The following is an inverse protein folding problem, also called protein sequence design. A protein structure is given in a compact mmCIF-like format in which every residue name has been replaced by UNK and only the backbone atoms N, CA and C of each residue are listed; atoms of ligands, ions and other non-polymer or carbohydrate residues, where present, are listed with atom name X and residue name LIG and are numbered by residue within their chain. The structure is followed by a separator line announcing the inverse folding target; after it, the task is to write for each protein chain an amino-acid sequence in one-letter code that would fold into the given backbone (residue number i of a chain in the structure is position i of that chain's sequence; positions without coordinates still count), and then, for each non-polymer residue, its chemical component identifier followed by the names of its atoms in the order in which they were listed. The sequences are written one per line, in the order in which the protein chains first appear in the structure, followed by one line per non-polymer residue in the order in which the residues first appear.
data_IF_613125449227
#
_entry.id   IF_613125449227
#
_cell.length_a   1.000
_cell.length_b   1.000
_cell.length_c   1.000
_cell.angle_alpha   90.00
_cell.angle_beta   90.00
_cell.angle_gamma   90.00
#
_symmetry.space_group_name_H-M   'P 1'
#
loop_
_entity.id
_entity.type
_entity.pdbx_description
1 polymer ?
#
# COMPACT_ATOMS: atom_id res chain seq x y z
N UNK A 1 -42.19 18.09 -76.95
CA UNK A 1 -41.36 16.55 -76.58
C UNK A 1 -40.82 16.53 -75.64
N UNK A 2 -40.96 16.12 -74.13
CA UNK A 2 -41.18 16.06 -72.91
C UNK A 2 -40.80 14.41 -72.37
N UNK A 3 -40.50 14.32 -71.00
CA UNK A 3 -41.12 13.10 -70.11
C UNK A 3 -39.20 13.28 -69.36
N UNK A 4 -39.07 12.37 -69.03
CA UNK A 4 -39.63 12.33 -67.18
C UNK A 4 -38.86 12.53 -65.98
N UNK A 5 -39.44 12.94 -64.81
CA UNK A 5 -38.59 13.80 -63.39
C UNK A 5 -39.50 12.53 -62.60
N UNK A 6 -39.12 12.30 -60.88
CA UNK A 6 -38.23 12.47 -60.25
C UNK A 6 -37.02 11.35 -59.77
N UNK A 7 -36.33 11.24 -58.69
CA UNK A 7 -36.70 11.82 -57.40
C UNK A 7 -35.34 11.17 -56.25
N UNK A 8 -35.14 11.45 -55.33
CA UNK A 8 -35.42 11.87 -53.64
C UNK A 8 -35.20 11.43 -52.30
N UNK A 9 -34.30 11.49 -51.24
CA UNK A 9 -34.70 13.24 -50.24
C UNK A 9 -34.14 12.30 -49.30
N UNK A 10 -33.80 13.22 -48.01
CA UNK A 10 -33.16 14.28 -47.69
C UNK A 10 -32.13 14.87 -46.77
N UNK A 11 -31.97 15.99 -46.20
CA UNK A 11 -31.45 15.80 -44.45
C UNK A 11 -32.27 16.61 -43.37
N UNK A 12 -31.81 18.14 -43.11
CA UNK A 12 -31.21 18.54 -41.87
C UNK A 12 -30.98 18.38 -40.39
N UNK A 13 -30.77 18.62 -39.77
CA UNK A 13 -29.41 19.33 -39.19
C UNK A 13 -29.93 21.17 -38.62
N UNK A 14 -28.99 21.25 -37.63
CA UNK A 14 -28.66 22.32 -36.64
C UNK A 14 -29.86 23.06 -35.96
N UNK A 15 -29.48 24.28 -35.57
CA UNK A 15 -29.06 24.72 -34.38
C UNK A 15 -29.06 26.13 -33.43
N UNK A 16 -28.71 25.89 -31.65
CA UNK A 16 -28.62 27.11 -30.93
C UNK A 16 -30.41 27.85 -30.61
N UNK A 17 -30.38 29.13 -30.06
CA UNK A 17 -29.50 29.87 -28.95
C UNK A 17 -29.56 30.02 -27.43
N UNK A 18 -29.26 30.83 -27.32
CA UNK A 18 -28.87 31.78 -25.44
C UNK A 18 -29.89 32.31 -25.05
N UNK A 19 -30.31 32.39 -23.93
CA UNK A 19 -30.48 33.42 -22.45
C UNK A 19 -32.03 33.57 -21.50
N UNK A 20 -32.09 34.15 -20.78
CA UNK A 20 -32.75 35.16 -19.76
C UNK A 20 -34.13 35.30 -19.76
N UNK A 21 -34.97 35.03 -18.76
CA UNK A 21 -35.49 34.93 -17.47
C UNK A 21 -37.10 35.70 -17.12
N UNK A 22 -37.51 35.61 -15.80
CA UNK A 22 -38.42 35.75 -14.91
C UNK A 22 -40.05 35.33 -15.27
N UNK A 23 -39.92 34.74 -13.79
CA UNK A 23 -41.50 34.45 -13.04
C UNK A 23 -41.88 33.04 -13.42
N UNK A 24 -43.13 32.84 -11.97
CA UNK A 24 -44.04 31.90 -12.54
C UNK A 24 -43.56 30.85 -10.81
N UNK A 25 -44.74 31.35 -9.81
CA UNK A 25 -44.79 30.10 -8.70
C UNK A 25 -45.48 29.19 -8.60
N UNK A 26 -44.23 28.15 -7.51
CA UNK A 26 -44.63 26.52 -7.72
C UNK A 26 -43.94 26.26 -6.60
N UNK A 27 -45.02 25.88 -5.32
CA UNK A 27 -43.94 25.19 -4.45
C UNK A 27 -44.15 23.88 -4.25
N UNK A 28 -42.92 23.23 -4.07
CA UNK A 28 -42.63 21.75 -3.26
C UNK A 28 -41.59 21.47 -2.74
N UNK A 29 -41.03 20.90 -1.66
CA UNK A 29 -40.28 20.69 -1.11
C UNK A 29 -39.49 19.37 -1.17
N UNK A 30 -38.59 19.38 -2.07
CA UNK A 30 -37.80 18.05 -2.39
C UNK A 30 -36.54 17.93 -1.47
N UNK A 31 -37.05 17.21 -0.67
CA UNK A 31 -35.89 16.52 0.13
C UNK A 31 -34.41 15.93 -0.75
N UNK A 32 -33.37 16.42 0.29
CA UNK A 32 -32.02 15.23 -0.55
C UNK A 32 -32.28 13.99 -0.48
N UNK A 33 -32.35 13.32 -1.57
CA UNK A 33 -31.85 12.12 -1.57
C UNK A 33 -30.65 11.42 -0.64
N UNK A 34 -30.84 10.57 -0.21
CA UNK A 34 -29.58 9.81 0.17
C UNK A 34 -29.01 9.16 -0.59
N UNK A 35 -27.63 9.64 -0.40
CA UNK A 35 -26.51 8.37 -1.28
C UNK A 35 -26.58 7.35 -0.43
N UNK A 36 -26.53 5.95 -0.84
CA UNK A 36 -26.44 4.62 -0.08
C UNK A 36 -25.05 4.79 0.28
N UNK A 37 -24.05 4.61 1.23
CA UNK A 37 -23.18 3.68 1.48
C UNK A 37 -23.22 2.61 1.14
N UNK A 38 -22.19 2.34 0.42
CA UNK A 38 -22.34 0.92 0.36
C UNK A 38 -21.82 -0.09 1.45
N UNK A 39 -21.93 -0.86 2.29
CA UNK A 39 -21.53 -1.55 3.36
C UNK A 39 -20.71 -2.51 2.39
N UNK A 40 -19.62 -2.90 2.35
CA UNK A 40 -18.56 -3.84 1.97
C UNK A 40 -19.24 -4.99 2.65
N UNK A 41 -19.54 -6.66 1.92
CA UNK A 41 -20.62 -7.63 2.65
C UNK A 41 -19.07 -8.76 2.65
N UNK A 42 -18.90 -9.42 3.55
CA UNK A 42 -17.51 -10.38 3.70
C UNK A 42 -18.40 -11.47 3.39
N UNK A 43 -18.02 -12.12 2.34
CA UNK A 43 -17.97 -13.75 2.04
C UNK A 43 -17.42 -14.85 3.03
N UNK A 44 -18.15 -15.33 4.07
CA UNK A 44 -17.55 -15.70 5.42
C UNK A 44 -18.67 -16.90 6.18
N UNK A 45 -19.20 -17.44 5.31
CA UNK A 45 -20.39 -18.68 6.08
C UNK A 45 -20.54 -19.69 4.97
N UNK A 46 -19.50 -20.78 5.34
CA UNK A 46 -20.14 -22.43 4.63
C UNK A 46 -21.22 -22.71 5.24
N UNK A 47 -22.31 -23.19 4.73
CA UNK A 47 -23.73 -23.67 5.26
C UNK A 47 -23.29 -24.97 4.91
N UNK A 48 -23.10 -25.53 6.08
CA UNK A 48 -23.10 -27.44 5.98
C UNK A 48 -24.60 -27.96 5.92
N UNK A 49 -24.67 -28.54 4.60
CA UNK A 49 -25.65 -29.03 4.06
C UNK A 49 -26.98 -30.17 5.40
N UNK A 50 -28.05 -29.83 4.83
CA UNK A 50 -29.19 -29.94 5.91
C UNK A 50 -29.90 -31.78 5.44
N UNK A 51 -29.26 -32.35 6.62
CA UNK A 51 -30.11 -34.03 6.46
C UNK A 51 -31.11 -34.01 7.55
N UNK A 52 -32.22 -35.03 6.57
CA UNK A 52 -33.42 -34.48 7.04
C UNK A 52 -33.62 -35.58 8.47
N UNK A 53 -34.97 -35.46 9.11
CA UNK A 53 -35.49 -36.36 9.34
C UNK A 53 -36.74 -35.76 10.82
N UNK A 54 -37.67 -36.58 11.08
CA UNK A 54 -38.62 -35.99 11.94
C UNK A 54 -38.56 -36.27 13.11
N UNK A 55 -39.44 -35.94 14.03
CA UNK A 55 -40.51 -36.10 14.20
C UNK A 55 -41.46 -35.23 15.40
N UNK A 56 -42.54 -34.52 15.31
CA UNK A 56 -43.99 -34.22 16.30
C UNK A 56 -43.48 -33.83 18.06
N UNK A 57 -43.94 -32.60 17.73
CA UNK A 57 -45.31 -32.36 18.62
C UNK A 57 -45.16 -33.06 20.17
N UNK A 58 -45.02 -32.09 21.38
CA UNK A 58 -45.91 -31.77 22.21
C UNK A 58 -45.33 -30.81 23.09
N UNK A 59 -46.48 -29.97 24.15
CA UNK A 59 -46.09 -28.82 25.36
C UNK A 59 -46.41 -29.81 26.50
N UNK A 60 -45.44 -28.85 27.16
CA UNK A 60 -46.09 -28.43 28.66
C UNK A 60 -45.38 -27.30 29.33
N UNK A 61 -45.57 -26.73 30.13
CA UNK A 61 -45.70 -25.35 31.24
C UNK A 61 -45.16 -26.04 32.13
N UNK A 62 -44.33 -25.18 33.10
CA UNK A 62 -44.04 -24.77 34.91
C UNK A 62 -43.54 -25.52 34.96
N UNK A 63 -42.44 -25.17 35.95
CA UNK A 63 -43.02 -24.24 37.48
C UNK A 63 -41.05 -23.55 38.01
N UNK A 64 -41.49 -22.27 39.08
CA UNK A 64 -40.51 -22.17 39.68
C UNK A 64 -40.67 -23.59 40.75
N UNK A 65 -39.20 -23.21 41.99
CA UNK A 65 -39.02 -23.22 43.06
C UNK A 65 -37.83 -22.95 43.46
N UNK A 66 -37.59 -22.00 44.81
CA UNK A 66 -36.79 -21.39 45.39
C UNK A 66 -36.90 -22.41 46.44
N UNK A 67 -35.57 -22.49 47.44
CA UNK A 67 -34.80 -22.21 48.43
C UNK A 67 -33.56 -22.87 49.19
N UNK A 68 -33.00 -21.90 49.36
CA UNK A 68 -31.76 -21.59 50.91
C UNK A 68 -31.30 -23.33 51.45
N UNK A 69 -30.32 -23.15 52.10
CA UNK A 69 -29.33 -23.73 52.99
C UNK A 69 -27.54 -23.61 52.63
N UNK A 70 -27.43 -22.96 52.82
CA UNK A 70 -26.38 -22.56 54.62
C UNK A 70 -25.08 -23.77 54.58
N UNK A 71 -24.72 -23.29 55.51
CA UNK A 71 -23.13 -23.94 55.80
C UNK A 71 -22.22 -23.76 54.75
N UNK A 72 -20.70 -22.89 55.33
CA UNK A 72 -20.01 -22.91 56.52
C UNK A 72 -19.36 -23.88 56.65
N UNK A 73 -17.78 -24.04 56.49
CA UNK A 73 -16.36 -22.83 57.08
C UNK A 73 -15.49 -22.95 57.02
N UNK A 74 -14.10 -22.64 57.24
CA UNK A 74 -12.91 -22.88 57.84
C UNK A 74 -11.72 -23.01 56.82
N UNK A 75 -10.96 -22.03 56.67
CA UNK A 75 -9.41 -21.83 57.21
C UNK A 75 -8.71 -22.40 55.57
N UNK A 76 -7.50 -21.22 55.31
CA UNK A 76 -6.57 -20.84 55.33
C UNK A 76 -5.57 -21.04 56.57
N UNK A 77 -4.18 -21.73 56.07
CA UNK A 77 -3.09 -20.48 56.74
C UNK A 77 -1.97 -20.25 55.84
N UNK A 78 -1.50 -19.61 56.51
CA UNK A 78 -0.16 -18.75 55.65
C UNK A 78 1.13 -19.03 56.64
N UNK A 79 2.29 -18.64 55.47
CA UNK A 79 3.79 -17.78 56.32
C UNK A 79 4.86 -18.13 54.65
N UNK A 80 5.63 -16.98 54.27
CA UNK A 80 6.56 -16.25 55.24
C UNK A 80 8.17 -17.64 55.42
N UNK A 81 9.22 -17.11 55.23
CA UNK A 81 9.45 -15.40 54.87
C UNK A 81 11.39 -15.62 54.28
N UNK A 82 11.84 -14.45 54.27
CA UNK A 82 13.09 -13.98 53.81
C UNK A 82 13.34 -14.43 52.18
N UNK A 83 14.28 -13.39 51.94
CA UNK A 83 15.42 -12.50 52.43
C UNK A 83 16.81 -12.96 51.65
N UNK A 84 17.71 -11.86 51.33
CA UNK A 84 19.31 -12.41 50.81
C UNK A 84 19.59 -11.43 50.12
N UNK A 85 20.93 -10.49 49.81
CA UNK A 85 21.09 -9.75 49.24
C UNK A 85 23.13 -9.97 49.47
N UNK A 86 23.65 -8.54 48.62
CA UNK A 86 24.73 -8.28 47.95
C UNK A 86 25.31 -9.49 46.95
N UNK A 87 26.72 -9.01 46.35
CA UNK A 87 27.62 -7.51 46.31
C UNK A 87 28.34 -7.52 44.68
N UNK A 88 28.92 -6.59 45.23
CA UNK A 88 29.56 -6.32 43.86
C UNK A 88 30.63 -6.87 43.03
N UNK A 89 31.00 -6.79 41.57
CA UNK A 89 31.82 -7.67 40.86
C UNK A 89 32.47 -6.65 40.11
N UNK A 90 33.57 -6.00 40.43
CA UNK A 90 34.22 -4.86 39.11
C UNK A 90 35.41 -5.92 38.23
N UNK A 91 35.40 -5.90 36.90
CA UNK A 91 36.34 -6.20 36.15
C UNK A 91 36.52 -5.17 35.22
N UNK A 92 37.69 -4.13 34.79
CA UNK A 92 38.17 -3.61 33.61
C UNK A 92 38.97 -4.15 32.56
N UNK A 93 39.17 -4.06 31.74
CA UNK A 93 40.30 -4.34 30.81
C UNK A 93 41.34 -4.01 30.68
N UNK A 94 42.33 -4.84 30.86
CA UNK A 94 43.97 -4.51 31.01
C UNK A 94 44.54 -4.29 29.49
N UNK A 95 45.59 -3.84 29.43
CA UNK A 95 45.97 -3.16 27.85
C UNK A 95 47.48 -3.23 27.28
N UNK A 96 47.09 -3.44 25.99
CA UNK A 96 47.95 -3.18 25.21
C UNK A 96 48.21 -2.77 23.88
N UNK A 97 49.33 -1.77 24.23
CA UNK A 97 50.23 -1.34 23.06
C UNK A 97 48.99 0.12 21.74
N UNK A 98 49.49 1.40 22.33
CA UNK A 98 49.78 2.57 21.53
C UNK A 98 50.95 2.57 20.57
N UNK A 99 50.76 2.54 18.99
CA UNK A 99 51.77 3.39 18.00
C UNK A 99 50.59 3.41 17.13
N UNK A 100 51.06 4.66 16.30
CA UNK A 100 51.92 5.82 16.57
C UNK A 100 51.52 7.22 15.98
N UNK A 101 50.99 8.15 16.67
CA UNK A 101 50.49 9.62 15.61
C UNK A 101 52.21 10.30 16.10
N UNK A 102 52.41 11.01 14.94
CA UNK A 102 52.92 12.26 14.71
C UNK A 102 53.83 12.69 13.36
N UNK A 103 53.40 13.20 12.64
CA UNK A 103 53.73 14.56 12.15
C UNK A 103 52.91 15.68 11.48
N UNK A 104 53.44 16.54 11.62
CA UNK A 104 52.63 17.68 10.89
C UNK A 104 53.69 18.80 9.51
N UNK A 105 52.53 18.67 8.65
CA UNK A 105 52.68 20.16 7.94
C UNK A 105 53.57 21.02 6.62
N UNK A 106 53.15 21.40 5.86
CA UNK A 106 54.00 21.68 4.73
C UNK A 106 55.17 21.36 4.15
N UNK A 107 55.41 22.28 2.60
CA UNK A 107 54.88 23.58 2.22
C UNK A 107 54.33 22.80 0.85
N UNK A 108 53.54 23.51 -0.44
CA UNK A 108 52.92 23.07 -1.31
C UNK A 108 53.88 23.12 -3.11
N UNK A 109 53.47 22.68 -3.60
CA UNK A 109 53.63 22.84 -5.30
C UNK A 109 54.47 22.22 -5.85
N UNK A 110 53.94 21.30 -7.18
CA UNK A 110 54.41 20.84 -8.43
C UNK A 110 52.91 20.45 -9.01
N UNK A 111 52.78 20.74 -10.84
CA UNK A 111 51.95 20.35 -11.46
C UNK A 111 52.03 19.26 -11.68
N UNK A 112 51.67 18.07 -11.86
CA UNK A 112 52.19 16.74 -12.96
C UNK A 112 51.31 16.07 -13.23
N UNK A 113 50.86 15.85 -14.15
CA UNK A 113 49.81 15.75 -15.37
C UNK A 113 48.96 14.03 -14.77
N UNK A 114 47.55 14.20 -14.45
CA UNK A 114 46.28 13.00 -14.18
C UNK A 114 46.61 12.23 -15.38
N UNK A 115 47.21 11.34 -15.62
CA UNK A 115 46.68 10.11 -16.75
C UNK A 115 45.60 9.24 -16.23
N UNK A 116 44.28 9.21 -16.78
CA UNK A 116 43.55 8.09 -16.67
C UNK A 116 43.82 7.10 -16.98
N UNK A 117 44.04 6.20 -16.07
CA UNK A 117 44.40 4.97 -16.41
C UNK A 117 43.39 4.04 -16.25
N UNK A 118 42.22 2.87 -16.69
CA UNK A 118 41.29 2.61 -16.61
C UNK A 118 40.89 1.55 -16.08
N UNK A 119 41.44 1.36 -14.65
CA UNK A 119 40.89 0.48 -13.90
C UNK A 119 38.94 0.76 -13.41
N UNK A 120 38.33 0.92 -14.31
CA UNK A 120 36.80 -0.10 -14.34
C UNK A 120 36.41 -1.60 -14.18
N UNK A 121 36.97 -1.78 -12.99
CA UNK A 121 36.53 -2.67 -12.44
C UNK A 121 34.89 -2.98 -12.85
N UNK A 122 34.59 -4.08 -13.78
CA UNK A 122 33.11 -3.92 -14.03
C UNK A 122 32.11 -4.54 -13.12
N UNK A 123 32.28 -3.64 -11.98
CA UNK A 123 30.72 -3.88 -11.17
C UNK A 123 29.24 -4.15 -12.01
N UNK A 124 28.96 -5.67 -11.78
CA UNK A 124 27.73 -5.89 -13.17
C UNK A 124 26.85 -4.89 -13.09
N UNK A 125 26.00 -4.44 -14.16
CA UNK A 125 25.89 -3.69 -14.45
C UNK A 125 23.83 -3.60 -13.64
N UNK A 126 23.54 -2.86 -12.77
CA UNK A 126 22.39 -3.58 -11.69
C UNK A 126 21.57 -3.08 -12.79
N UNK A 127 20.39 -4.49 -12.89
CA UNK A 127 19.43 -4.30 -13.66
C UNK A 127 18.28 -3.07 -13.44
N UNK A 128 17.84 -2.36 -14.50
CA UNK A 128 17.09 -1.08 -14.35
C UNK A 128 16.02 -1.22 -13.16
N UNK A 129 15.41 -0.65 -12.09
CA UNK A 129 14.65 -0.52 -11.09
C UNK A 129 13.12 -0.50 -11.83
N UNK A 130 11.89 -0.93 -11.76
CA UNK A 130 10.74 -0.75 -12.36
C UNK A 130 9.75 -0.93 -10.49
N UNK A 131 9.44 0.29 -10.14
CA UNK A 131 8.98 0.16 -9.21
C UNK A 131 7.45 0.57 -9.53
N UNK A 132 6.19 -0.37 -8.95
CA UNK A 132 4.84 0.07 -8.91
C UNK A 132 4.68 -0.11 -7.69
N UNK A 133 4.02 1.29 -7.21
CA UNK A 133 3.59 1.55 -6.00
C UNK A 133 2.67 2.39 -5.55
N UNK A 134 2.04 1.46 -4.69
CA UNK A 134 0.10 2.24 -4.48
C UNK A 134 0.57 3.15 -3.91
N UNK A 135 -0.88 4.32 -3.38
CA UNK A 135 -0.87 5.18 -2.97
C UNK A 135 -1.33 5.26 -1.20
N UNK A 136 -2.57 4.98 -1.51
CA UNK A 136 -3.39 4.97 0.09
C UNK A 136 -2.66 3.94 1.00
N UNK A 137 -2.54 4.39 2.17
CA UNK A 137 -1.63 3.83 3.36
C UNK A 137 -0.21 3.13 2.89
N UNK A 138 0.47 3.44 1.62
CA UNK A 138 1.60 2.92 1.13
C UNK A 138 2.58 4.09 1.04
N UNK A 139 2.03 5.45 0.50
CA UNK A 139 2.52 6.31 0.31
C UNK A 139 1.73 7.43 0.66
N UNK A 140 0.71 7.81 0.80
CA UNK A 140 -0.30 8.62 1.34
C UNK A 140 -0.88 7.97 2.75
N UNK A 141 -1.00 8.67 4.16
CA UNK A 141 -1.81 8.63 4.88
C UNK A 141 -2.98 9.40 5.04
N UNK A 142 -4.16 9.32 4.31
CA UNK A 142 -5.06 9.82 3.46
C UNK A 142 -6.18 9.09 2.44
N UNK A 143 -6.92 9.12 2.32
CA UNK A 143 -7.94 8.98 0.97
C UNK A 143 -8.79 9.76 0.75
N UNK A 144 -8.68 10.21 -0.49
CA UNK A 144 -9.75 11.30 -1.27
C UNK A 144 -11.49 10.72 -1.07
N UNK A 145 -11.31 9.16 -1.70
CA UNK A 145 -12.27 8.57 -1.81
C UNK A 145 -13.29 8.54 -1.24
N UNK A 146 -12.80 7.40 -0.02
CA UNK A 146 -13.56 7.30 1.35
C UNK A 146 -13.53 9.10 2.11
N UNK A 147 -12.49 9.67 2.13
CA UNK A 147 -13.04 11.33 2.49
C UNK A 147 -12.24 11.05 3.72
N UNK A 148 -11.35 10.70 3.91
CA UNK A 148 -10.21 9.76 5.39
C UNK A 148 -9.01 11.45 6.04
N UNK A 149 -8.85 11.69 6.44
CA UNK A 149 -7.77 12.53 7.07
C UNK A 149 -6.74 11.39 7.40
N UNK A 150 -5.42 11.90 7.75
CA UNK A 150 -4.57 11.11 8.12
C UNK A 150 -4.86 10.39 9.77
N UNK A 151 -5.40 11.27 10.56
CA UNK A 151 -6.12 10.76 11.59
C UNK A 151 -7.05 9.53 11.70
N UNK A 152 -8.07 9.71 10.67
CA UNK A 152 -9.20 8.70 10.00
C UNK A 152 -8.27 7.56 9.58
N UNK A 153 -7.34 7.73 8.50
CA UNK A 153 -6.44 6.41 7.81
C UNK A 153 -5.78 5.63 8.68
N UNK A 154 -5.19 6.82 9.47
CA UNK A 154 -3.95 5.71 10.70
C UNK A 154 -4.92 5.22 11.57
N UNK A 155 -6.13 5.25 11.91
CA UNK A 155 -7.08 4.59 12.60
C UNK A 155 -7.56 3.09 12.04
N UNK A 156 -7.91 3.39 10.70
CA UNK A 156 -8.30 2.59 9.65
C UNK A 156 -7.12 1.49 9.90
N UNK A 157 -5.71 1.92 9.48
CA UNK A 157 -5.28 1.17 9.28
C UNK A 157 -4.89 0.32 10.13
N UNK A 158 -4.59 1.06 11.96
CA UNK A 158 -4.78 0.01 12.99
C UNK A 158 -5.48 -0.87 12.80
N UNK A 159 -6.45 -0.95 12.46
CA UNK A 159 -7.54 -1.66 12.20
C UNK A 159 -7.30 -3.48 11.08
N UNK A 160 -6.48 -3.21 10.35
CA UNK A 160 -6.01 -4.49 9.84
C UNK A 160 -4.85 -5.48 9.58
N UNK A 161 -3.89 -4.41 11.14
CA UNK A 161 -2.87 -4.81 11.29
C UNK A 161 -2.78 -5.22 12.67
N UNK A 162 -3.91 -5.17 14.01
CA UNK A 162 -4.15 -5.87 15.07
C UNK A 162 -5.02 -6.65 14.94
N UNK A 163 -4.82 -7.92 15.85
CA UNK A 163 -5.37 -9.19 15.98
C UNK A 163 -5.89 -9.83 17.08
N UNK A 164 -6.41 -10.81 17.22
CA UNK A 164 -7.30 -11.59 18.01
C UNK A 164 -8.21 -12.90 17.56
N UNK A 165 -8.34 -13.74 18.22
CA UNK A 165 -9.27 -14.97 18.48
C UNK A 165 -10.96 -14.63 18.59
N UNK A 166 -11.21 -15.39 17.72
CA UNK A 166 -12.99 -15.93 18.21
C UNK A 166 -13.15 -16.92 19.16
N UNK A 167 -13.58 -16.81 20.38
CA UNK A 167 -14.03 -17.31 21.56
C UNK A 167 -14.88 -18.57 21.31
N UNK A 168 -15.25 -19.74 21.55
CA UNK A 168 -16.00 -20.69 21.76
C UNK A 168 -17.14 -19.94 21.74
N UNK A 169 -17.57 -18.90 22.34
CA UNK A 169 -18.84 -17.96 22.20
C UNK A 169 -19.21 -17.24 21.42
N UNK A 170 -18.20 -16.98 20.22
CA UNK A 170 -18.52 -16.09 18.83
C UNK A 170 -17.54 -14.58 19.21
N UNK A 171 -17.27 -14.51 20.96
CA UNK A 171 -16.41 -13.26 21.18
C UNK A 171 -15.29 -13.18 20.31
N UNK A 172 -14.69 -11.56 19.71
CA UNK A 172 -13.33 -11.42 19.49
C UNK A 172 -12.60 -10.60 21.08
N UNK A 173 -11.49 -11.69 20.75
CA UNK A 173 -10.48 -11.47 22.45
C UNK A 173 -8.71 -11.06 21.67
N UNK A 174 -8.56 -10.11 22.45
CA UNK A 174 -7.15 -9.44 21.96
C UNK A 174 -5.67 -10.66 21.91
N UNK A 175 -5.29 -11.08 20.72
CA UNK A 175 -4.24 -11.88 20.85
C UNK A 175 -2.39 -11.33 21.29
N UNK A 176 -2.68 -9.89 21.16
CA UNK A 176 -1.60 -8.89 20.95
C UNK A 176 -1.89 -7.00 21.27
N UNK A 177 -0.97 -6.63 22.35
CA UNK A 177 -0.71 -5.41 22.25
C UNK A 177 0.27 -4.74 21.20
N UNK A 178 0.70 -5.54 20.32
CA UNK A 178 1.51 -4.99 19.36
C UNK A 178 0.74 -4.78 17.78
N UNK A 179 0.77 -4.43 16.65
CA UNK A 179 0.50 -4.67 15.30
C UNK A 179 1.29 -5.38 14.79
N UNK A 180 0.88 -6.44 13.66
CA UNK A 180 2.07 -7.13 12.96
C UNK A 180 1.23 -7.29 11.41
N UNK A 181 1.97 -7.06 10.76
CA UNK A 181 1.63 -6.77 9.18
C UNK A 181 0.85 -8.41 8.79
N UNK A 182 0.95 -9.85 9.64
CA UNK A 182 0.97 -10.97 9.35
C UNK A 182 0.16 -11.54 10.43
N UNK A 183 -0.89 -12.56 10.33
CA UNK A 183 -1.84 -13.43 11.48
C UNK A 183 -0.16 -13.61 12.23
N UNK A 184 0.08 -12.96 13.88
CA UNK A 184 0.60 -13.43 14.71
C UNK A 184 0.41 -15.21 15.14
N UNK A 185 -0.12 -15.68 14.62
CA UNK A 185 -0.90 -17.31 14.53
C UNK A 185 -1.28 -18.06 13.89
N UNK A 186 -1.86 -18.74 13.53
CA UNK A 186 -2.95 -19.61 13.03
C UNK A 186 -4.19 -19.37 13.79
N UNK A 187 -4.94 -18.58 13.37
CA UNK A 187 -6.80 -18.80 13.48
C UNK A 187 -6.54 -17.17 14.36
N UNK A 188 -5.50 -16.27 13.98
CA UNK A 188 -5.84 -15.24 14.29
C UNK A 188 -6.67 -14.36 13.50
N UNK A 189 -7.28 -13.53 13.72
CA UNK A 189 -8.59 -12.67 13.41
C UNK A 189 -8.02 -11.07 13.23
N UNK A 190 -8.32 -10.71 11.97
CA UNK A 190 -8.02 -9.06 12.09
C UNK A 190 -9.04 -8.15 12.89
N UNK A 191 -8.62 -6.96 13.34
CA UNK A 191 -10.02 -6.31 14.00
C UNK A 191 -10.67 -5.93 12.61
N UNK A 192 -10.28 -5.74 11.47
CA UNK A 192 -10.94 -5.40 10.31
C UNK A 192 -12.07 -6.50 9.63
N UNK A 193 -11.33 -7.87 9.76
CA UNK A 193 -11.92 -9.02 8.95
C UNK A 193 -13.15 -9.30 10.10
N UNK A 194 -13.31 -8.95 11.68
CA UNK A 194 -14.06 -8.94 12.25
C UNK A 194 -15.55 -8.28 12.08
N UNK A 195 -14.73 -6.44 12.38
CA UNK A 195 -15.89 -5.68 12.54
C UNK A 195 -15.92 -4.30 11.38
N UNK A 196 -14.99 -4.29 10.24
CA UNK A 196 -14.77 -4.17 10.00
C UNK A 196 -14.05 -2.38 9.91
N UNK A 197 -14.03 -1.47 8.92
CA UNK A 197 -13.57 -0.38 8.47
C UNK A 197 -14.05 0.63 10.22
N UNK A 198 -13.05 1.04 10.78
CA UNK A 198 -13.42 2.08 11.81
C UNK A 198 -12.11 2.84 11.82
N UNK A 199 -12.32 4.31 11.73
CA UNK A 199 -11.53 5.39 11.30
C UNK A 199 -11.16 6.50 12.87
N UNK A 200 -11.98 5.22 13.88
CA UNK A 200 -12.15 6.27 15.16
C UNK A 200 -11.88 5.09 16.41
N UNK A 201 -11.01 4.12 15.61
CA UNK A 201 -10.44 2.68 16.14
C UNK A 201 -10.17 2.96 17.48
N UNK A 202 -9.49 3.85 17.77
CA UNK A 202 -8.41 4.12 19.33
C UNK A 202 -9.18 5.30 20.38
N UNK A 203 -9.96 5.53 19.84
CA UNK A 203 -10.81 6.21 20.26
C UNK A 203 -12.00 5.37 21.23
N UNK A 204 -12.20 4.38 20.55
CA UNK A 204 -13.53 2.76 21.38
C UNK A 204 -12.56 2.11 22.58
N UNK A 205 -13.54 2.03 22.99
CA UNK A 205 -13.01 0.82 24.53
C UNK A 205 -12.18 0.09 24.06
N UNK A 206 -12.21 -0.78 23.20
CA UNK A 206 -11.19 -1.63 22.57
C UNK A 206 -10.20 -1.16 22.07
N UNK A 207 -10.11 -0.30 21.05
CA UNK A 207 -9.16 -0.26 20.33
C UNK A 207 -8.08 1.41 21.39
N UNK A 208 -8.17 1.38 22.24
CA UNK A 208 -7.65 2.24 23.44
C UNK A 208 -6.57 1.98 23.80
N UNK A 209 -6.13 0.80 23.34
CA UNK A 209 -4.90 0.42 24.11
C UNK A 209 -3.51 0.80 22.65
N UNK A 210 -4.08 0.99 21.37
CA UNK A 210 -3.54 1.68 20.56
C UNK A 210 -3.02 3.18 20.14
N UNK A 211 -3.94 3.25 21.74
CA UNK A 211 -3.93 4.86 21.50
C UNK A 211 -2.35 5.95 21.23
N UNK A 212 -1.75 5.34 22.23
CA UNK A 212 -0.24 5.75 22.10
C UNK A 212 0.67 6.17 20.81
N UNK A 213 0.37 4.83 20.57
CA UNK A 213 1.13 4.24 19.78
C UNK A 213 0.42 5.22 17.79
N UNK A 214 -0.99 5.59 18.17
CA UNK A 214 -1.42 6.66 16.74
C UNK A 214 -1.25 7.66 17.23
N UNK A 215 -1.05 8.22 18.18
CA UNK A 215 -0.97 9.53 18.66
C UNK A 215 0.76 9.74 18.25
N UNK A 216 1.99 8.63 18.44
CA UNK A 216 3.40 8.85 17.95
C UNK A 216 3.28 9.30 16.78
N UNK A 217 2.72 8.03 15.80
CA UNK A 217 2.71 8.27 14.27
C UNK A 217 1.74 9.11 13.65
N UNK A 218 0.85 9.97 14.25
CA UNK A 218 0.34 10.84 14.13
C UNK A 218 0.99 12.11 14.01
N UNK A 219 1.87 12.20 15.38
CA UNK A 219 3.05 13.64 15.37
C UNK A 219 4.10 13.52 14.27
N UNK A 220 4.51 11.88 13.83
CA UNK A 220 5.62 12.20 13.13
C UNK A 220 5.05 12.69 11.28
N UNK A 221 4.06 12.52 11.66
CA UNK A 221 3.20 12.92 10.07
C UNK A 221 3.16 14.59 10.39
N UNK A 222 3.03 14.81 10.93
CA UNK A 222 2.64 16.45 11.10
C UNK A 222 3.90 17.22 10.51
N UNK A 223 3.24 18.33 9.23
CA UNK A 223 4.14 19.12 8.20
C UNK A 223 4.67 20.32 9.60
N UNK A 224 5.68 20.07 9.66
CA UNK A 224 6.78 21.22 10.49
C UNK A 224 6.53 22.06 9.54
N UNK A 225 7.04 23.88 10.34
CA UNK A 225 7.19 24.84 9.82
C UNK A 225 5.66 25.23 9.02
N UNK A 226 5.85 26.19 7.96
CA UNK A 226 4.91 26.45 6.91
C UNK A 226 4.58 25.99 5.98
N UNK A 227 3.29 25.89 6.19
CA UNK A 227 2.50 24.18 5.52
C UNK A 227 2.51 24.76 3.90
N UNK A 228 2.76 23.82 3.02
CA UNK A 228 3.04 24.30 1.72
C UNK A 228 2.04 23.63 1.10
N UNK A 229 1.34 24.04 0.32
CA UNK A 229 -0.52 23.52 -0.16
C UNK A 229 -0.22 22.22 -1.15
N UNK A 230 0.81 22.30 -1.53
CA UNK A 230 0.62 21.03 -2.89
C UNK A 230 1.19 19.62 -2.32
N UNK A 231 2.10 20.00 -0.89
CA UNK A 231 2.96 18.91 -0.35
C UNK A 231 2.31 18.62 1.07
N UNK A 232 1.38 19.40 1.44
CA UNK A 232 0.27 18.86 3.11
C UNK A 232 -1.09 18.86 2.79
N UNK A 233 -1.46 17.71 3.58
CA UNK A 233 -2.86 17.43 3.99
C UNK A 233 -3.44 18.06 5.09
N UNK A 234 -4.51 18.82 5.03
CA UNK A 234 -5.44 18.99 6.16
C UNK A 234 -5.90 18.21 7.20
N UNK A 235 -5.87 18.18 8.15
CA UNK A 235 -6.45 17.47 9.30
C UNK A 235 -7.35 18.05 10.13
N UNK A 236 -7.69 17.08 11.43
CA UNK A 236 -8.15 17.66 12.51
C UNK A 236 -7.77 18.71 13.04
N UNK A 237 -8.35 20.18 14.10
CA UNK A 237 -7.41 20.46 14.51
C UNK A 237 -6.55 22.16 14.07
N UNK A 238 -7.03 22.66 12.97
CA UNK A 238 -5.72 23.11 11.95
C UNK A 238 -4.84 22.45 11.70
N UNK A 239 -4.53 21.45 12.07
CA UNK A 239 -3.39 20.50 11.78
C UNK A 239 -2.94 20.52 10.77
N UNK A 240 -1.57 20.04 9.99
CA UNK A 240 -1.47 19.72 8.97
C UNK A 240 -0.38 18.62 8.97
N UNK A 241 -0.32 17.70 7.94
CA UNK A 241 0.56 17.18 7.85
C UNK A 241 0.93 16.03 6.40
N UNK A 242 2.48 15.48 6.48
CA UNK A 242 2.53 15.00 4.75
C UNK A 242 1.82 14.28 4.14
N UNK A 243 1.60 15.01 2.68
CA UNK A 243 0.60 14.62 2.12
C UNK A 243 1.65 12.87 1.44
N UNK A 244 2.52 12.82 0.83
CA UNK A 244 3.50 12.11 0.43
C UNK A 244 4.44 12.23 1.44
N UNK A 245 4.57 10.46 1.89
CA UNK A 245 5.63 10.42 3.28
C UNK A 245 6.80 10.45 2.63
N UNK A 246 7.75 11.12 3.87
CA UNK A 246 9.30 11.19 4.30
C UNK A 246 9.86 10.33 3.43
N UNK A 247 9.70 9.29 3.48
CA UNK A 247 10.79 8.20 3.27
C UNK A 247 9.77 7.87 1.80
N UNK A 248 9.29 8.05 0.94
CA UNK A 248 9.47 7.88 -0.32
C UNK A 248 10.19 9.10 -0.60
N UNK A 249 10.36 10.21 -0.38
CA UNK A 249 10.99 11.32 -1.51
C UNK A 249 12.97 10.95 -0.69
N UNK A 250 13.03 10.01 0.48
CA UNK A 250 14.22 9.76 0.65
C UNK A 250 14.70 8.62 -0.23
N UNK A 251 13.68 7.97 -0.83
CA UNK A 251 13.58 6.78 -1.63
C UNK A 251 14.43 7.37 -3.01
N UNK A 252 13.75 8.35 -3.32
CA UNK A 252 13.85 8.97 -5.03
C UNK A 252 15.64 9.78 -4.70
N UNK A 253 15.68 9.90 -3.63
CA UNK A 253 17.24 10.93 -3.19
C UNK A 253 18.37 9.59 -3.38
N UNK A 254 17.71 8.27 -2.28
CA UNK A 254 19.26 7.52 -2.39
C UNK A 254 19.09 6.66 -3.67
N UNK A 255 18.03 6.65 -4.29
CA UNK A 255 18.23 6.16 -6.07
C UNK A 255 19.00 6.91 -7.00
N UNK A 256 18.94 7.92 -7.07
CA UNK A 256 19.73 8.95 -7.61
C UNK A 256 21.29 9.20 -6.78
N UNK A 257 21.35 8.92 -5.96
CA UNK A 257 22.65 8.81 -5.31
C UNK A 257 23.46 7.63 -5.41
N UNK A 258 23.06 6.48 -5.98
CA UNK A 258 23.29 5.30 -6.20
C UNK A 258 23.47 4.87 -7.57
N UNK A 259 23.45 6.17 -8.43
CA UNK A 259 23.41 6.11 -10.30
C UNK A 259 22.83 5.29 -10.44
N UNK A 260 21.39 5.08 -9.82
CA UNK A 260 20.36 3.75 -10.15
C UNK A 260 19.59 4.19 -11.50
N UNK A 261 19.72 3.24 -12.49
CA UNK A 261 18.47 3.29 -13.19
C UNK A 261 17.37 2.77 -12.85
N UNK A 262 16.00 3.67 -13.11
CA UNK A 262 14.52 3.56 -12.43
C UNK A 262 13.87 3.99 -13.14
N UNK A 263 12.64 3.79 -12.82
CA UNK A 263 11.32 4.25 -12.97
C UNK A 263 10.65 4.02 -12.42
N UNK A 264 9.32 5.39 -11.56
CA UNK A 264 8.27 5.18 -10.45
C UNK A 264 6.65 5.19 -11.19
N UNK A 265 6.44 3.64 -11.13
CA UNK A 265 5.01 3.43 -11.67
C UNK A 265 4.10 4.16 -10.40
N UNK A 266 3.45 5.02 -9.78
CA UNK A 266 2.29 4.92 -9.29
C UNK A 266 0.82 4.53 -9.67
N UNK A 267 0.45 3.88 -8.85
CA UNK A 267 -0.70 2.88 -9.03
C UNK A 267 -2.17 3.29 -7.74
N UNK A 268 -3.20 3.24 -8.20
CA UNK A 268 -4.42 3.11 -7.54
C UNK A 268 -5.48 2.71 -8.04
N UNK A 269 -6.78 2.36 -7.13
CA UNK A 269 -8.13 1.92 -7.40
C UNK A 269 -8.71 3.45 -7.29
N UNK A 270 -7.96 4.60 -7.02
CA UNK A 270 -9.12 5.88 -6.55
C UNK A 270 -8.91 6.94 -7.40
N UNK A 271 -8.49 8.06 -6.94
CA UNK A 271 -8.83 9.34 -7.54
C UNK A 271 -7.65 10.11 -7.55
N UNK A 272 -6.59 9.77 -5.96
CA UNK A 272 -5.17 10.55 -6.10
C UNK A 272 -4.52 11.26 -6.97
N UNK A 273 -4.32 10.49 -7.94
CA UNK A 273 -3.15 10.43 -8.25
C UNK A 273 -2.53 11.89 -9.57
N UNK A 274 -3.43 12.24 -9.39
CA UNK A 274 -3.31 14.16 -10.45
C UNK A 274 -2.48 14.94 -9.10
N UNK A 275 -3.19 14.77 -7.71
CA UNK A 275 -2.55 15.55 -6.48
C UNK A 275 -1.10 15.20 -6.45
N UNK A 276 -0.98 13.75 -6.10
CA UNK A 276 0.03 12.82 -5.85
C UNK A 276 0.97 13.37 -6.90
N UNK A 277 1.13 13.44 -8.22
CA UNK A 277 1.80 13.72 -9.34
C UNK A 277 2.39 15.01 -9.25
N UNK A 278 1.10 16.08 -9.20
CA UNK A 278 1.59 17.28 -8.54
C UNK A 278 2.69 17.43 -7.15
N UNK A 279 2.28 16.84 -6.21
CA UNK A 279 2.81 16.96 -5.03
C UNK A 279 4.66 16.55 -5.74
N UNK A 280 4.32 15.40 -5.89
CA UNK A 280 6.10 14.68 -6.41
C UNK A 280 6.89 15.61 -7.22
N UNK A 281 6.07 16.52 -8.14
CA UNK A 281 6.65 17.44 -9.35
C UNK A 281 6.90 18.63 -8.50
N UNK A 282 6.14 19.21 -7.65
CA UNK A 282 6.33 20.46 -6.53
C UNK A 282 8.16 20.08 -5.65
N UNK A 283 8.13 18.70 -5.06
CA UNK A 283 9.14 18.27 -4.66
C UNK A 283 10.52 17.94 -5.27
N UNK A 284 10.41 17.70 -6.20
CA UNK A 284 11.63 17.97 -7.46
C UNK A 284 11.65 18.85 -7.91
N UNK A 285 10.68 20.00 -8.14
CA UNK A 285 11.26 21.23 -8.14
C UNK A 285 11.81 22.21 -6.89
N UNK A 286 12.43 21.11 -6.20
CA UNK A 286 12.89 21.73 -4.94
C UNK A 286 11.95 22.17 -3.61
N UNK A 287 10.90 22.33 -3.84
CA UNK A 287 9.41 23.00 -2.81
C UNK A 287 9.71 22.37 -1.62
N UNK A 288 10.21 21.31 -0.98
CA UNK A 288 10.24 20.54 -0.26
C UNK A 288 10.77 20.40 0.70
N UNK A 289 10.89 21.16 1.86
CA UNK A 289 11.84 21.91 2.76
C UNK A 289 12.58 20.79 3.36
N UNK A 290 12.28 19.83 3.75
CA UNK A 290 13.36 18.56 4.44
C UNK A 290 13.89 17.53 3.68
N UNK A 291 13.70 17.89 1.79
CA UNK A 291 14.46 17.09 0.71
C UNK A 291 14.69 17.73 -0.32
N UNK A 292 15.67 19.34 -0.20
CA UNK A 292 16.34 20.21 -0.86
C UNK A 292 16.83 19.61 -1.89
N UNK A 293 17.36 18.03 -1.97
CA UNK A 293 18.33 17.52 -3.06
C UNK A 293 17.71 17.15 -4.09
N UNK A 294 16.51 16.67 -3.85
CA UNK A 294 15.40 16.74 -4.94
C UNK A 294 15.55 17.37 -6.57
N UNK A 295 15.52 18.73 -6.01
CA UNK A 295 15.98 19.86 -6.99
C UNK A 295 17.05 19.78 -7.92
N UNK A 296 17.88 18.79 -7.54
CA UNK A 296 18.91 18.08 -8.32
C UNK A 296 18.80 16.94 -9.32
N UNK A 297 17.51 16.30 -9.09
CA UNK A 297 17.17 14.82 -9.41
C UNK A 297 16.72 15.09 -10.85
N UNK A 298 17.33 14.81 -12.10
CA UNK A 298 16.78 14.86 -13.32
C UNK A 298 15.31 13.99 -13.40
N UNK A 299 14.17 13.90 -12.63
CA UNK A 299 13.02 13.12 -13.10
C UNK A 299 12.17 13.63 -13.71
N UNK A 300 11.63 13.15 -14.57
CA UNK A 300 10.43 13.67 -15.29
C UNK A 300 9.21 13.32 -14.71
N UNK A 301 8.11 14.06 -14.27
CA UNK A 301 6.86 13.82 -13.82
C UNK A 301 6.02 13.90 -14.85
N UNK A 302 4.70 13.57 -15.31
CA UNK A 302 4.12 13.58 -16.19
C UNK A 302 2.58 13.80 -15.11
N UNK A 303 2.17 14.95 -15.12
CA UNK A 303 0.63 14.98 -14.22
C UNK A 303 -0.52 14.46 -14.74
N UNK A 304 -0.73 13.64 -16.25
CA UNK A 304 -1.30 12.93 -16.25
C UNK A 304 -1.63 11.38 -16.76
N UNK A 305 -2.74 11.00 -15.47
CA UNK A 305 -2.67 9.71 -15.35
C UNK A 305 -3.18 9.07 -16.98
N UNK A 306 -2.34 7.87 -16.46
CA UNK A 306 -2.92 6.58 -17.56
C UNK A 306 -3.35 5.77 -17.13
N UNK A 307 -4.91 4.63 -17.64
CA UNK A 307 -5.85 4.16 -17.36
C UNK A 307 -5.55 2.61 -17.58
N UNK A 308 -5.51 1.45 -16.54
CA UNK A 308 -5.33 0.06 -16.79
C UNK A 308 -6.87 -0.51 -16.85
N UNK A 309 -7.63 -1.17 -17.37
CA UNK A 309 -8.48 -1.48 -17.69
C UNK A 309 -8.68 -3.42 -18.01
N UNK A 310 -8.95 -3.81 -16.81
CA UNK A 310 -8.96 -5.32 -17.00
C UNK A 310 -10.31 -6.09 -17.79
N UNK A 311 -10.07 -7.20 -18.14
CA UNK A 311 -11.39 -7.86 -18.74
C UNK A 311 -11.08 -9.27 -18.89
N UNK A 312 -12.55 -10.00 -18.97
CA UNK A 312 -12.40 -11.64 -19.28
C UNK A 312 -11.23 -12.14 -20.52
N UNK A 313 -10.31 -11.48 -21.07
CA UNK A 313 -9.92 -11.63 -22.21
C UNK A 313 -8.55 -11.00 -22.54
N UNK A 314 -8.66 -9.62 -21.99
CA UNK A 314 -7.49 -8.69 -22.13
C UNK A 314 -7.50 -7.64 -20.89
N UNK A 315 -6.06 -7.48 -20.72
CA UNK A 315 -6.00 -6.10 -19.98
C UNK A 315 -5.33 -5.07 -21.08
N UNK A 316 -5.85 -3.68 -20.82
CA UNK A 316 -5.76 -2.68 -21.82
C UNK A 316 -5.30 -1.42 -21.14
N UNK A 317 -3.95 -1.39 -21.60
CA UNK A 317 -3.28 0.01 -20.86
C UNK A 317 -3.33 1.28 -21.74
N UNK A 318 -4.02 2.65 -21.52
CA UNK A 318 -4.04 3.68 -22.29
C UNK A 318 -3.43 4.98 -21.88
N UNK A 319 -2.76 5.78 -22.09
CA UNK A 319 -1.89 6.70 -21.88
C UNK A 319 -1.46 7.54 -22.77
N UNK A 320 -2.12 8.83 -23.08
CA UNK A 320 -1.92 10.00 -23.21
C UNK A 320 -2.71 9.33 -24.71
N UNK A 321 -2.45 9.39 -26.03
CA UNK A 321 -2.13 8.91 -27.03
C UNK A 321 -1.91 7.02 -27.29
N UNK A 322 -1.31 6.48 -26.46
CA UNK A 322 -0.79 5.31 -26.27
C UNK A 322 -1.81 4.26 -25.87
N UNK A 323 -1.87 3.06 -26.76
CA UNK A 323 -3.02 1.91 -26.28
C UNK A 323 -2.48 0.25 -26.22
N UNK A 324 -2.53 -0.17 -25.53
CA UNK A 324 -1.76 -1.26 -25.66
C UNK A 324 -2.59 -2.38 -25.08
N UNK A 325 -2.76 -3.71 -25.32
CA UNK A 325 -3.38 -4.55 -25.08
C UNK A 325 -2.70 -5.96 -24.77
N UNK A 326 -2.97 -6.77 -24.07
CA UNK A 326 -2.41 -8.24 -23.78
C UNK A 326 -3.48 -9.30 -24.50
N UNK A 327 -3.68 -8.58 -25.37
CA UNK A 327 -4.43 -9.41 -26.44
C UNK A 327 -3.73 -10.34 -27.04
N UNK A 328 -2.07 -10.09 -27.76
CA UNK A 328 -1.08 -10.84 -27.53
C UNK A 328 -0.16 -11.40 -26.63
N UNK A 329 -1.09 -11.85 -25.80
CA UNK A 329 0.09 -12.28 -24.42
C UNK A 329 0.53 -10.78 -23.76
N UNK A 330 0.84 -10.86 -22.74
CA UNK A 330 1.42 -10.11 -21.65
C UNK A 330 3.27 -9.08 -22.17
N UNK A 331 3.27 -9.27 -23.43
CA UNK A 331 5.48 -9.35 -23.35
C UNK A 331 4.64 -7.90 -24.01
N UNK A 332 4.22 -7.27 -24.57
CA UNK A 332 3.82 -5.95 -24.84
C UNK A 332 3.50 -5.23 -23.80
N UNK A 333 2.96 -5.37 -22.59
CA UNK A 333 2.60 -4.59 -21.52
C UNK A 333 3.60 -4.68 -20.67
N UNK A 334 4.43 -5.76 -20.77
CA UNK A 334 6.23 -6.05 -19.73
C UNK A 334 6.69 -4.86 -20.11
N UNK A 335 7.33 -5.15 -21.90
CA UNK A 335 8.27 -4.11 -22.30
C UNK A 335 7.60 -2.72 -22.52
N UNK A 336 6.52 -2.42 -22.32
CA UNK A 336 6.51 -0.86 -21.94
C UNK A 336 6.65 -0.54 -20.56
N UNK A 337 6.31 -1.04 -19.50
CA UNK A 337 6.65 -1.36 -18.49
C UNK A 337 8.00 -0.93 -18.37
N UNK A 338 8.98 -1.85 -18.39
CA UNK A 338 10.20 -1.68 -18.24
C UNK A 338 11.09 -1.03 -19.60
N UNK A 339 10.26 -0.37 -20.49
CA UNK A 339 10.92 0.96 -21.19
C UNK A 339 10.78 2.33 -20.20
N UNK A 340 9.75 2.26 -19.52
CA UNK A 340 9.16 3.63 -18.74
C UNK A 340 10.42 3.96 -18.11
N UNK A 341 10.54 5.66 -17.93
CA UNK A 341 11.49 6.48 -17.16
C UNK A 341 10.96 7.28 -16.42
N UNK A 342 11.53 8.04 -15.55
CA UNK A 342 10.68 8.87 -14.60
C UNK A 342 9.82 8.81 -13.68
N UNK A 343 8.26 9.43 -13.44
CA UNK A 343 7.70 9.10 -12.40
C UNK A 343 6.49 9.40 -13.40
N UNK A 344 5.48 8.11 -13.65
CA UNK A 344 4.24 8.51 -13.66
C UNK A 344 3.07 7.92 -13.20
N UNK A 345 1.59 7.94 -13.00
CA UNK A 345 0.46 7.28 -12.93
C UNK A 345 -0.23 6.22 -13.67
N UNK A 346 -1.25 5.23 -13.05
CA UNK A 346 -1.69 4.34 -13.42
C UNK A 346 -3.03 4.31 -12.71
N UNK A 347 -4.43 4.50 -13.08
CA UNK A 347 -5.99 3.55 -12.24
C UNK A 347 -5.89 2.91 -12.74
N UNK A 348 -5.98 2.08 -11.80
CA UNK A 348 -6.40 0.34 -12.15
C UNK A 348 -7.76 0.07 -12.15
N UNK A 349 -8.38 -1.15 -12.60
CA UNK A 349 -9.58 -0.90 -12.58
C UNK A 349 -10.37 -1.43 -11.57
N UNK A 350 -10.51 -0.61 -10.63
CA UNK A 350 -11.92 -1.16 -9.29
C UNK A 350 -13.33 -1.33 -9.24
N UNK A 351 -14.10 -1.71 -10.79
CA UNK A 351 -15.28 -1.82 -10.99
C UNK A 351 -14.89 -3.55 -11.77
N UNK A 352 -13.69 -3.71 -11.84
CA UNK A 352 -13.10 -5.40 -12.38
C UNK A 352 -12.98 -5.89 -11.00
N UNK A 353 -12.15 -5.28 -10.24
CA UNK A 353 -11.81 -5.76 -8.77
C UNK A 353 -12.69 -6.07 -7.87
N UNK A 354 -13.60 -5.22 -7.85
CA UNK A 354 -15.25 -5.58 -6.82
C UNK A 354 -15.78 -6.32 -7.77
N UNK A 355 -15.71 -6.58 -9.13
CA UNK A 355 -16.95 -7.62 -9.80
C UNK A 355 -16.34 -9.45 -9.48
N UNK A 356 -14.93 -9.37 -9.03
CA UNK A 356 -14.13 -10.51 -8.87
C UNK A 356 -14.48 -10.83 -7.41
N UNK A 357 -14.75 -9.80 -6.81
CA UNK A 357 -15.30 -10.13 -5.67
C UNK A 357 -13.66 -9.62 -4.21
N UNK A 358 -13.21 -8.82 -4.43
CA UNK A 358 -11.38 -8.21 -4.59
C UNK A 358 -10.95 -9.42 -4.43
N UNK A 359 -10.65 -10.28 -4.87
CA UNK A 359 -9.74 -11.36 -4.93
C UNK A 359 -8.42 -11.06 -6.23
N UNK A 360 -7.59 -11.81 -5.72
CA UNK A 360 -6.35 -11.70 -6.95
C UNK A 360 -6.61 -11.80 -7.97
N UNK A 361 -7.61 -12.14 -8.84
CA UNK A 361 -8.50 -12.49 -10.54
C UNK A 361 -8.69 -11.39 -10.58
N UNK A 362 -9.11 -10.36 -9.28
CA UNK A 362 -9.23 -8.79 -10.06
C UNK A 362 -8.48 -7.97 -10.00
N UNK A 363 -7.11 -8.24 -9.43
CA UNK A 363 -6.02 -7.06 -8.74
C UNK A 363 -5.83 -6.79 -9.97
N UNK A 364 -4.41 -5.88 -9.21
CA UNK A 364 -3.55 -4.89 -10.30
C UNK A 364 -2.90 -6.42 -10.81
N UNK A 365 -2.79 -5.84 -12.16
CA UNK A 365 -1.57 -7.09 -12.97
C UNK A 365 -0.49 -6.22 -13.22
N UNK A 366 0.65 -7.60 -12.81
CA UNK A 366 1.81 -7.40 -12.94
C UNK A 366 2.42 -8.38 -13.29
N UNK A 367 3.55 -7.94 -14.75
CA UNK A 367 4.35 -8.67 -15.45
C UNK A 367 5.72 -8.83 -15.09
N UNK A 368 6.56 -9.92 -14.93
CA UNK A 368 7.74 -10.27 -14.51
C UNK A 368 8.41 -11.28 -15.34
N UNK A 369 9.69 -11.24 -15.88
CA UNK A 369 10.58 -12.02 -16.60
C UNK A 369 11.44 -12.40 -16.28
N UNK A 370 11.90 -13.68 -15.19
CA UNK A 370 13.26 -14.05 -14.86
C UNK A 370 14.41 -14.03 -15.68
N UNK A 371 13.97 -13.86 -17.16
CA UNK A 371 15.35 -14.01 -18.08
C UNK A 371 15.36 -12.66 -18.45
N UNK A 372 14.96 -11.82 -17.79
CA UNK A 372 15.40 -10.38 -18.29
C UNK A 372 16.56 -9.82 -17.05
N UNK A 373 17.80 -10.24 -17.83
CA UNK A 373 18.42 -9.78 -17.34
C UNK A 373 19.34 -8.29 -17.36
N UNK A 374 18.40 -7.47 -17.62
CA UNK A 374 18.45 -5.87 -17.45
C UNK A 374 17.12 -5.18 -16.69
N UNK A 375 15.95 -6.14 -15.98
CA UNK A 375 14.97 -4.95 -15.36
C UNK A 375 14.41 -6.04 -14.82
N UNK A 376 14.26 -5.14 -13.00
CA UNK A 376 13.92 -5.86 -12.22
C UNK A 376 12.72 -5.00 -11.52
N UNK A 377 11.02 -5.80 -11.87
CA UNK A 377 9.94 -5.14 -11.51
C UNK A 377 9.56 -5.02 -9.55
N UNK A 378 9.72 -4.34 -9.10
CA UNK A 378 8.74 -4.21 -7.38
C UNK A 378 7.38 -4.00 -7.72
N UNK A 379 7.20 -4.72 -6.90
CA UNK A 379 5.60 -4.27 -6.52
C UNK A 379 5.12 -3.36 -4.77
N UNK A 380 4.96 -2.56 -4.40
CA UNK A 380 4.54 -1.85 -2.93
C UNK A 380 3.43 -1.20 -2.83
N UNK A 381 2.55 -2.37 -2.10
CA UNK A 381 1.34 -2.33 -1.81
C UNK A 381 0.71 -2.44 -0.36
N UNK A 382 -0.60 -1.91 0.52
CA UNK A 382 -0.42 -1.86 2.00
C UNK A 382 -1.52 -3.18 1.99
N UNK A 383 -1.93 -4.04 0.33
CA UNK A 383 -3.24 -4.88 0.55
C UNK A 383 -2.45 -6.15 -0.45
N UNK A 384 -1.12 -6.43 -0.78
CA UNK A 384 -0.21 -7.69 -0.57
C UNK A 384 -0.42 -8.56 0.56
N UNK A 385 -0.95 -9.77 0.60
CA UNK A 385 -1.50 -11.06 1.69
C UNK A 385 -0.36 -11.94 1.34
N UNK A 386 0.21 -12.92 2.18
CA UNK A 386 0.25 -14.13 1.58
C UNK A 386 -0.29 -15.16 1.07
N UNK A 387 -1.74 -14.79 1.44
CA UNK A 387 -3.00 -15.55 1.28
C UNK A 387 -3.86 -15.18 -0.48
N UNK A 388 -3.49 -16.37 -1.15
CA UNK A 388 -3.72 -15.47 -2.66
C UNK A 388 -5.36 -15.08 -2.81
N UNK A 389 -6.67 -15.68 -2.00
CA UNK A 389 -7.48 -15.68 -1.61
C UNK A 389 -8.03 -13.82 -1.36
N UNK A 390 -7.20 -13.42 -1.04
CA UNK A 390 -7.17 -11.50 -0.27
C UNK A 390 -6.10 -11.00 -0.84
N UNK A 391 -5.89 -11.16 -1.30
CA UNK A 391 -4.42 -10.13 -1.95
C UNK A 391 -4.32 -9.36 -3.39
N UNK A 392 -4.17 -8.52 -3.34
CA UNK A 392 -4.51 -7.36 -4.79
C UNK A 392 -3.53 -7.22 -5.49
N UNK A 393 -2.36 -8.13 -5.74
CA UNK A 393 -1.61 -8.10 -7.07
C UNK A 393 -1.75 -9.14 -7.84
N UNK A 394 -1.86 -8.78 -8.67
CA UNK A 394 -2.02 -10.69 -9.63
C UNK A 394 -0.71 -10.52 -10.66
N UNK A 395 0.51 -11.15 -10.46
CA UNK A 395 1.64 -11.46 -10.34
C UNK A 395 1.17 -12.94 -11.94
N UNK A 396 2.30 -12.23 -12.81
CA UNK A 396 2.13 -13.01 -14.30
C UNK A 396 3.81 -13.20 -14.53
N UNK A 397 4.39 -14.30 -14.43
CA UNK A 397 5.83 -14.61 -14.62
C UNK A 397 5.97 -15.55 -16.36
N UNK A 398 6.80 -14.91 -16.79
CA UNK A 398 7.07 -15.34 -17.94
C UNK A 398 7.63 -16.79 -17.97
N UNK A 399 7.03 -17.75 -18.51
CA UNK A 399 8.13 -19.17 -18.65
C UNK A 399 9.04 -19.76 -19.14
N UNK A 400 9.60 -18.44 -19.79
CA UNK A 400 10.76 -19.17 -20.39
C UNK A 400 11.52 -17.39 -21.23
N UNK A 401 12.54 -17.61 -21.76
CA UNK A 401 12.69 -16.45 -23.02
C UNK A 401 12.27 -16.47 -23.97
N UNK A 402 11.89 -14.96 -23.68
CA UNK A 402 10.81 -14.60 -25.79
C UNK A 402 9.79 -14.83 -25.34
N UNK A 403 9.13 -16.17 -24.73
CA UNK A 403 7.90 -16.68 -24.97
C UNK A 403 6.61 -15.84 -23.85
N UNK A 404 5.58 -16.22 -24.71
CA UNK A 404 4.12 -15.32 -24.31
C UNK A 404 3.44 -16.06 -23.31
N UNK A 405 4.21 -17.08 -22.90
CA UNK A 405 2.97 -17.83 -22.28
C UNK A 405 3.67 -17.63 -20.78
N UNK A 406 2.37 -17.30 -19.72
CA UNK A 406 2.68 -17.67 -18.03
C UNK A 406 1.93 -17.93 -17.12
N UNK A 407 2.89 -18.18 -16.14
CA UNK A 407 2.46 -18.96 -15.22
C UNK A 407 2.30 -17.90 -13.87
N UNK A 408 1.54 -18.63 -12.98
CA UNK A 408 0.91 -17.52 -12.04
C UNK A 408 1.26 -18.24 -10.41
N UNK A 409 2.21 -17.60 -10.30
CA UNK A 409 2.76 -17.91 -9.03
C UNK A 409 1.84 -17.69 -7.65
N UNK A 410 2.04 -17.98 -6.99
CA UNK A 410 1.41 -18.07 -5.28
C UNK A 410 1.97 -16.56 -5.06
N UNK A 411 1.31 -15.55 -4.05
CA UNK A 411 2.09 -14.30 -3.74
C UNK A 411 3.03 -14.72 -2.64
N UNK A 412 3.51 -15.76 -2.42
CA UNK A 412 4.73 -16.50 -1.20
C UNK A 412 5.90 -16.47 -2.04
N UNK A 413 5.48 -16.75 -3.05
CA UNK A 413 6.76 -16.88 -4.05
C UNK A 413 7.34 -15.86 -4.28
N UNK A 414 6.67 -14.78 -4.25
CA UNK A 414 7.42 -13.39 -4.73
C UNK A 414 7.52 -12.51 -3.90
N UNK A 415 6.76 -12.38 -2.71
CA UNK A 415 6.60 -12.07 -1.31
C UNK A 415 8.34 -11.03 -0.88
N UNK A 416 8.77 -10.53 -0.75
CA UNK A 416 10.11 -9.69 -0.20
C UNK A 416 11.14 -9.74 -1.67
N UNK A 417 10.74 -9.98 -2.75
CA UNK A 417 11.36 -10.29 -4.00
C UNK A 417 11.03 -9.42 -5.20
N UNK A 418 9.47 -9.43 -5.55
CA UNK A 418 8.84 -8.51 -6.05
C UNK A 418 7.50 -7.89 -5.66
N UNK A 419 7.71 -8.73 -4.71
CA UNK A 419 6.01 -8.16 -3.79
C UNK A 419 6.27 -8.14 -2.43
N UNK A 420 5.84 -6.23 -2.40
CA UNK A 420 6.02 -6.21 -0.80
C UNK A 420 4.92 -5.30 0.03
N UNK A 421 4.33 -5.69 0.85
CA UNK A 421 3.24 -5.24 2.25
C UNK A 421 3.98 -4.08 2.51
N UNK A 422 3.11 -3.14 2.92
CA UNK A 422 3.34 -2.21 3.14
C UNK A 422 3.16 -1.66 4.69
N UNK A 423 4.78 -1.90 5.34
CA UNK A 423 4.69 -1.41 7.00
C UNK A 423 4.26 0.38 7.03
N UNK A 424 2.58 0.86 7.00
CA UNK A 424 3.02 1.89 6.92
C UNK A 424 3.25 2.85 8.15
N UNK A 425 3.63 1.63 9.91
CA UNK A 425 4.10 2.53 10.48
C UNK A 425 5.34 2.81 10.62
N UNK A 426 5.78 1.18 10.02
CA UNK A 426 7.19 1.46 9.60
C UNK A 426 7.62 2.59 8.88
N UNK A 427 7.23 2.54 7.52
CA UNK A 427 7.18 3.81 6.59
C UNK A 427 6.85 5.46 6.89
N UNK A 428 6.19 5.24 8.37
CA UNK A 428 6.16 6.93 8.88
C UNK A 428 7.46 7.17 9.70
N UNK A 429 7.74 5.86 10.76
CA UNK A 429 8.85 5.60 11.61
C UNK A 429 10.31 6.15 11.24
N UNK A 430 10.57 5.53 9.89
CA UNK A 430 11.76 5.88 9.25
C UNK A 430 11.61 5.73 7.61
N UNK A 431 12.61 7.04 7.92
CA UNK A 431 13.01 7.86 6.21
C UNK A 431 13.41 7.03 5.30
N UNK A 432 14.15 5.66 5.98
CA UNK A 432 14.96 4.78 5.04
C UNK A 432 13.93 3.61 4.59
N UNK A 433 13.08 3.49 5.16
CA UNK A 433 12.22 2.26 5.22
C UNK A 433 12.16 1.72 3.46
N UNK A 434 11.88 2.75 2.56
CA UNK A 434 11.47 1.65 1.27
C UNK A 434 12.81 1.76 0.55
N UNK A 435 14.07 2.42 1.24
CA UNK A 435 15.29 2.05 0.36
C UNK A 435 15.63 0.66 1.25
N UNK A 436 15.41 0.25 2.25
CA UNK A 436 15.43 -1.26 2.75
C UNK A 436 14.91 -1.80 1.86
N UNK A 437 13.28 -1.67 1.89
CA UNK A 437 12.59 -2.64 1.51
C UNK A 437 13.48 -3.33 -0.12
N UNK A 438 13.99 -2.17 -0.93
CA UNK A 438 14.32 -2.24 -2.33
C UNK A 438 15.46 -3.24 -2.15
N UNK A 439 16.42 -2.74 -1.56
CA UNK A 439 17.51 -3.84 -1.26
C UNK A 439 17.75 -5.39 -0.52
N UNK A 440 16.40 -5.38 -0.06
CA UNK A 440 15.94 -7.09 0.55
C UNK A 440 15.63 -7.78 -0.85
N UNK A 441 14.87 -6.66 -1.49
CA UNK A 441 14.32 -7.20 -2.62
C UNK A 441 15.26 -7.78 -4.30
N UNK A 442 16.24 -6.75 -3.83
CA UNK A 442 17.55 -7.03 -4.85
C UNK A 442 18.57 -7.83 -4.64
N UNK A 443 18.64 -8.37 -3.06
CA UNK A 443 19.17 -9.55 -2.70
C UNK A 443 18.53 -11.05 -2.66
N UNK A 444 17.47 -10.77 -2.65
CA UNK A 444 16.46 -11.93 -2.44
C UNK A 444 16.05 -12.22 -4.07
N UNK A 445 16.25 -11.03 -5.29
CA UNK A 445 15.98 -11.92 -6.55
C UNK A 445 16.84 -12.28 -7.31
N UNK A 446 18.42 -11.87 -6.81
CA UNK A 446 19.28 -12.72 -7.53
C UNK A 446 19.26 -14.28 -6.82
N UNK A 447 18.95 -14.63 -5.42
CA UNK A 447 18.25 -16.02 -4.88
C UNK A 447 17.12 -16.77 -5.19
N UNK A 448 16.39 -15.86 -6.06
CA UNK A 448 14.83 -16.22 -6.79
C UNK A 448 15.72 -16.38 -8.16
N UNK A 449 16.09 -16.11 -8.89
CA UNK A 449 16.99 -16.33 -10.47
C UNK A 449 17.73 -17.49 -10.34
N UNK A 450 18.71 -17.54 -9.14
CA UNK A 450 19.56 -19.10 -9.26
C UNK A 450 18.62 -19.87 -9.51
N UNK A 451 17.11 -19.82 -8.52
CA UNK A 451 16.71 -21.53 -8.61
C UNK A 451 14.88 -21.22 -9.84
N UNK A 452 15.47 -20.56 -10.76
CA UNK A 452 14.77 -20.13 -11.29
C UNK A 452 15.35 -20.52 -13.24
N UNK A 453 16.47 -20.76 -13.17
CA UNK A 453 17.14 -21.34 -14.02
C UNK A 453 17.73 -22.44 -14.29
N UNK A 454 17.68 -23.34 -13.36
CA UNK A 454 17.34 -24.71 -12.76
C UNK A 454 16.58 -25.28 -13.48
#
# INVERSE_FOLDING_TARGET
MSDSVPSREDDPCSSWPVRDDISGRGSNTLKPKHLLLCTEMFPGLVSSESLSNSSSLKTRESSNSETDGFGDDVRSPSEQDNVGSCAEGQHGPSPERQREEQLACQPPGVITQFNPISETILNPKKRKLVLHIDLNNTILVSDAVTNQDPRAALNYYLTTVTWGKISPAGEWHWLSDSPSLLPPCNGAVSFYSQYGRNTTFTDTAMGRRFRDLHRHHLQLLEWQGQPHPSLSVQGEQAKRYHLVLPSFFRLLEWLHQEGRQFAIILRTFGTDLPRVLQAVGCALEGQHPHFPALAHISLSVDPHPGTIRCSKRKVVLTYRKEKISTEDGGRKMYAYFSSREGICGFQDHFDWWARNQFSIRGGKPLWIDPHDASVHHICIDDNIRLNDSDTIVQPQVFSGQASCSVRMPPTSELYGTCLVQTDLLGAIADVNYFCRCIKQCEENYESYLARAGD
#
